data_IF_152016147508
#
_entry.id   IF_152016147508
#
_cell.length_a   1.000
_cell.length_b   1.000
_cell.length_c   1.000
_cell.angle_alpha   90.00
_cell.angle_beta   90.00
_cell.angle_gamma   90.00
#
_symmetry.space_group_name_H-M   'P 1'
#
loop_
_entity.id
_entity.type
_entity.pdbx_description
1 polymer ?
#
# COMPACT_ATOMS: atom_id res chain seq x y z
N UNK A 1 17.04 -30.21 -42.19
CA UNK A 1 17.89 -28.92 -42.09
C UNK A 1 16.07 -28.40 -41.47
N UNK A 2 16.64 -27.87 -40.50
CA UNK A 2 15.98 -27.74 -38.75
C UNK A 2 15.42 -25.94 -38.68
N UNK A 3 14.41 -26.25 -38.21
CA UNK A 3 13.64 -24.50 -37.71
C UNK A 3 13.27 -25.07 -36.26
N UNK A 4 14.50 -24.21 -35.33
CA UNK A 4 13.85 -24.25 -33.81
C UNK A 4 12.84 -23.58 -33.91
N UNK A 5 11.66 -24.26 -33.11
CA UNK A 5 10.63 -23.22 -32.19
C UNK A 5 11.01 -23.18 -30.62
N UNK A 6 11.50 -21.43 -30.33
CA UNK A 6 12.04 -21.40 -29.35
C UNK A 6 11.76 -19.65 -29.03
N UNK A 7 10.80 -19.23 -28.66
CA UNK A 7 10.98 -18.19 -28.02
C UNK A 7 10.38 -18.18 -26.60
N UNK A 8 11.33 -18.55 -25.44
CA UNK A 8 11.70 -18.40 -24.17
C UNK A 8 11.26 -16.76 -24.05
N UNK A 9 10.15 -16.10 -23.72
CA UNK A 9 10.13 -15.21 -23.31
C UNK A 9 10.68 -14.80 -21.59
N UNK A 10 12.03 -15.01 -21.52
CA UNK A 10 12.54 -14.52 -20.33
C UNK A 10 12.61 -13.02 -20.00
N UNK A 11 11.46 -12.63 -20.04
CA UNK A 11 12.09 -11.10 -19.45
C UNK A 11 12.99 -10.83 -18.12
N UNK A 12 13.77 -9.75 -18.75
CA UNK A 12 14.87 -9.38 -17.71
C UNK A 12 14.30 -9.23 -16.80
N UNK A 13 14.85 -9.89 -15.03
CA UNK A 13 14.24 -9.67 -13.92
C UNK A 13 15.71 -8.50 -13.73
N UNK A 14 15.19 -7.11 -14.25
CA UNK A 14 15.88 -6.02 -13.77
C UNK A 14 15.69 -5.78 -12.26
N UNK A 15 16.73 -5.61 -11.44
CA UNK A 15 16.62 -5.55 -10.28
C UNK A 15 16.99 -4.29 -9.82
N UNK A 16 15.61 -3.55 -9.95
CA UNK A 16 15.16 -2.11 -9.54
C UNK A 16 15.88 -1.74 -7.85
N UNK A 17 17.09 -0.86 -7.66
CA UNK A 17 17.53 -0.35 -6.40
C UNK A 17 16.55 0.20 -5.60
N UNK A 18 16.49 -0.11 -4.64
CA UNK A 18 16.45 1.42 -3.08
C UNK A 18 17.49 2.33 -3.64
N UNK A 19 17.29 3.45 -3.85
CA UNK A 19 17.60 4.81 -3.69
C UNK A 19 17.52 5.43 -2.87
N UNK A 20 18.83 5.60 -1.74
CA UNK A 20 18.55 6.53 -0.81
C UNK A 20 19.74 7.61 -1.23
N UNK A 21 19.06 8.76 -1.59
CA UNK A 21 19.92 9.97 -1.31
C UNK A 21 20.47 10.31 0.08
N UNK A 22 21.95 10.19 -0.34
CA UNK A 22 22.59 10.82 0.87
C UNK A 22 23.15 11.98 1.01
N UNK A 23 22.67 12.69 1.82
CA UNK A 23 22.99 14.26 2.48
C UNK A 23 23.90 13.19 3.64
N UNK A 24 25.39 13.82 4.24
CA UNK A 24 26.51 13.14 4.81
C UNK A 24 25.82 12.63 6.75
N UNK A 25 24.46 13.39 6.52
CA UNK A 25 23.87 13.21 7.86
C UNK A 25 22.14 12.46 7.85
N UNK A 26 21.79 12.38 6.54
CA UNK A 26 20.42 12.30 6.42
C UNK A 26 19.73 11.02 5.42
N UNK A 27 19.30 10.52 5.80
CA UNK A 27 18.41 9.65 4.88
C UNK A 27 17.10 9.74 4.47
N UNK A 28 16.96 10.06 3.45
CA UNK A 28 15.32 10.23 2.87
C UNK A 28 15.05 8.63 1.98
N UNK A 29 13.70 8.20 2.63
CA UNK A 29 13.62 6.65 1.81
C UNK A 29 12.72 7.07 0.68
N UNK A 30 12.55 6.65 -0.39
CA UNK A 30 11.56 6.68 -0.61
C UNK A 30 11.01 5.40 -1.58
N UNK A 31 9.82 5.17 -1.33
CA UNK A 31 9.48 3.89 -1.82
C UNK A 31 7.92 3.85 -2.82
N UNK A 32 8.30 3.74 -4.11
CA UNK A 32 7.03 3.53 -5.37
C UNK A 32 6.70 2.07 -4.98
N UNK A 33 5.58 1.87 -4.74
CA UNK A 33 4.84 0.80 -4.42
C UNK A 33 4.65 0.15 -6.32
N UNK A 34 5.34 -0.59 -6.75
CA UNK A 34 4.58 -1.32 -7.48
C UNK A 34 4.22 -2.81 -6.97
N UNK A 35 2.95 -3.10 -7.20
CA UNK A 35 2.24 -4.18 -5.95
C UNK A 35 2.86 -5.61 -6.07
N UNK A 36 3.64 -6.21 -5.13
CA UNK A 36 3.83 -7.59 -5.20
C UNK A 36 2.63 -8.08 -4.90
N UNK A 37 2.20 -9.46 -5.93
CA UNK A 37 1.38 -10.37 -5.76
C UNK A 37 0.96 -10.79 -4.56
N UNK A 38 0.23 -10.32 -4.04
CA UNK A 38 -0.46 -10.56 -2.54
C UNK A 38 -1.43 -12.04 -2.44
N UNK A 39 -1.09 -12.20 -1.41
CA UNK A 39 -1.97 -14.00 -0.83
C UNK A 39 -3.47 -13.19 -0.63
N UNK A 40 -3.54 -12.15 -0.27
CA UNK A 40 -4.79 -11.35 0.12
C UNK A 40 -5.89 -11.17 -1.00
N UNK A 41 -5.76 -11.79 -2.13
CA UNK A 41 -7.02 -11.49 -3.21
C UNK A 41 -7.94 -12.76 -3.39
N UNK A 42 -7.53 -14.12 -2.40
CA UNK A 42 -8.45 -14.79 -2.22
C UNK A 42 -9.45 -14.91 -1.58
N UNK A 43 -9.81 -13.99 -0.93
CA UNK A 43 -10.64 -14.49 0.23
C UNK A 43 -12.12 -13.04 -0.68
N UNK A 44 -12.89 -13.68 -1.16
CA UNK A 44 -13.86 -13.05 -2.07
C UNK A 44 -15.31 -14.50 -2.07
N UNK A 45 -15.64 -14.63 -0.95
CA UNK A 45 -17.19 -15.40 -1.12
C UNK A 45 -18.23 -14.88 -0.97
N UNK A 46 -18.07 -13.53 -0.63
CA UNK A 46 -19.50 -13.05 -0.07
C UNK A 46 -20.23 -11.79 -0.81
N UNK A 47 -19.48 -11.20 -2.03
CA UNK A 47 -19.95 -10.13 -3.12
C UNK A 47 -19.75 -10.46 -4.35
N UNK A 48 -19.55 -11.31 -4.83
CA UNK A 48 -18.94 -11.84 -6.10
C UNK A 48 -17.86 -11.17 -6.62
N UNK A 49 -16.74 -11.98 -6.43
CA UNK A 49 -15.84 -11.23 -7.24
C UNK A 49 -16.12 -10.23 -8.77
N UNK A 50 -16.24 -9.07 -8.36
CA UNK A 50 -16.15 -8.10 -9.35
C UNK A 50 -15.04 -8.37 -10.80
N UNK A 51 -14.21 -9.36 -11.32
CA UNK A 51 -13.19 -10.02 -11.42
C UNK A 51 -12.34 -9.40 -11.00
N UNK A 52 -12.32 -8.41 -10.04
CA UNK A 52 -11.16 -7.30 -9.51
C UNK A 52 -9.90 -8.77 -9.07
N UNK A 53 -8.61 -8.17 -9.46
CA UNK A 53 -7.12 -9.56 -9.87
C UNK A 53 -6.37 -8.72 -8.41
N UNK A 54 -6.53 -7.38 -8.07
CA UNK A 54 -5.43 -7.27 -7.53
C UNK A 54 -6.29 -5.67 -6.44
N UNK A 55 -5.83 -5.41 -5.62
CA UNK A 55 -5.82 -4.45 -4.84
C UNK A 55 -5.63 -2.73 -5.06
N UNK A 56 -4.89 -2.58 -6.14
CA UNK A 56 -5.02 -1.60 -7.29
C UNK A 56 -6.28 -1.18 -8.00
N UNK A 57 -6.25 -2.00 -8.96
CA UNK A 57 -7.34 -1.96 -9.90
C UNK A 57 -8.83 -1.83 -9.09
N UNK A 58 -8.90 -2.28 -7.64
CA UNK A 58 -10.13 -2.46 -7.07
C UNK A 58 -10.55 -1.17 -6.67
N UNK A 59 -9.70 -0.09 -6.35
CA UNK A 59 -10.33 1.51 -6.11
C UNK A 59 -10.45 1.92 -7.16
N UNK A 60 -10.40 1.65 -8.54
CA UNK A 60 -11.08 2.32 -9.75
C UNK A 60 -12.27 1.49 -10.35
N UNK A 61 -12.90 0.64 -9.59
CA UNK A 61 -13.95 -0.16 -9.95
C UNK A 61 -14.84 0.81 -10.08
N UNK A 62 -16.02 0.84 -11.10
CA UNK A 62 -17.38 1.68 -11.25
C UNK A 62 -18.36 0.62 -10.50
N UNK A 63 -18.32 0.84 -9.50
CA UNK A 63 -19.39 -0.17 -8.25
C UNK A 63 -20.69 0.31 -8.67
N UNK A 64 -21.87 -0.52 -8.73
CA UNK A 64 -23.29 -0.28 -9.00
C UNK A 64 -23.71 0.57 -7.98
N UNK A 65 -23.34 0.30 -7.22
CA UNK A 65 -23.97 1.34 -5.80
C UNK A 65 -23.24 2.22 -4.97
N UNK A 66 -23.10 3.01 -4.13
CA UNK A 66 -22.42 3.33 -2.95
C UNK A 66 -22.06 2.48 -1.81
N UNK A 67 -23.48 1.34 -1.49
CA UNK A 67 -23.45 0.36 -0.74
C UNK A 67 -22.38 -0.63 -1.03
N UNK A 68 -22.58 -1.20 -2.10
CA UNK A 68 -21.58 -1.80 -2.51
C UNK A 68 -19.66 -1.46 -2.45
N UNK A 69 -20.18 0.34 -3.03
CA UNK A 69 -18.34 0.78 -3.04
C UNK A 69 -17.88 0.86 -1.46
N UNK A 70 -18.79 1.04 -0.97
CA UNK A 70 -17.96 1.09 0.29
C UNK A 70 -18.24 -0.22 1.19
N UNK A 71 -19.11 -1.18 1.27
CA UNK A 71 -18.64 -2.71 1.38
C UNK A 71 -17.55 -3.12 1.02
N UNK A 72 -16.77 -2.97 -0.50
CA UNK A 72 -15.99 -3.33 -0.83
C UNK A 72 -14.72 -2.58 -0.17
N UNK A 73 -14.84 -1.25 -0.13
CA UNK A 73 -13.57 -0.31 0.42
C UNK A 73 -13.05 -0.46 2.19
N UNK A 74 -13.76 -0.77 2.62
CA UNK A 74 -14.38 -1.42 3.88
C UNK A 74 -13.29 -2.52 4.06
N UNK A 75 -13.69 -3.27 3.16
CA UNK A 75 -12.52 -4.38 3.21
C UNK A 75 -11.29 -4.41 2.85
N UNK A 76 -11.29 -4.14 1.93
CA UNK A 76 -9.98 -2.79 1.37
C UNK A 76 -8.87 -2.68 2.22
N UNK A 77 -9.51 -1.40 2.90
CA UNK A 77 -8.57 -0.35 3.90
C UNK A 77 -8.28 -1.48 4.88
N UNK A 78 -9.11 -2.83 5.37
CA UNK A 78 -8.73 -3.78 6.37
C UNK A 78 -7.60 -4.73 5.81
N UNK A 79 -8.01 -4.68 4.98
CA UNK A 79 -6.62 -5.51 4.38
C UNK A 79 -5.28 -5.62 4.04
N UNK A 80 -5.43 -3.60 3.80
CA UNK A 80 -4.50 -2.80 3.26
C UNK A 80 -3.80 -2.37 4.36
N UNK A 81 -4.43 -1.55 5.53
CA UNK A 81 -4.21 -0.78 6.30
C UNK A 81 -4.35 -0.98 8.11
N UNK A 82 -5.40 -1.95 8.33
CA UNK A 82 -5.59 -2.33 9.73
C UNK A 82 -5.15 -3.60 10.03
N UNK A 83 -5.43 -4.66 9.55
CA UNK A 83 -4.98 -6.46 9.55
C UNK A 83 -3.45 -6.72 9.81
N UNK A 84 -2.99 -5.88 8.14
CA UNK A 84 -1.61 -6.51 8.60
C UNK A 84 -0.74 -5.67 9.68
N UNK A 85 0.51 -6.21 10.60
CA UNK A 85 1.16 -5.62 11.70
C UNK A 85 2.45 -5.22 10.54
N UNK A 86 3.53 -4.50 10.84
CA UNK A 86 4.42 -3.97 10.20
C UNK A 86 5.29 -5.41 10.00
N UNK A 87 5.70 -5.27 9.16
CA UNK A 87 6.09 -6.44 7.96
C UNK A 87 7.43 -6.54 8.40
N UNK A 88 8.04 -7.83 8.21
CA UNK A 88 9.60 -7.77 8.40
C UNK A 88 10.56 -7.21 7.27
N UNK A 89 10.87 -6.78 6.17
CA UNK A 89 11.41 -5.69 5.72
C UNK A 89 11.05 -4.39 6.01
N UNK A 90 10.04 -4.28 6.26
CA UNK A 90 10.32 -2.34 6.90
C UNK A 90 10.68 -2.69 8.51
N UNK A 91 10.51 -3.74 9.52
CA UNK A 91 11.56 -3.69 10.78
C UNK A 91 12.84 -3.42 10.49
N UNK A 92 12.97 -4.33 9.71
CA UNK A 92 14.88 -4.57 9.42
C UNK A 92 15.16 -3.29 8.51
N UNK A 93 14.53 -2.33 7.90
CA UNK A 93 14.56 -0.97 7.43
C UNK A 93 14.99 0.08 8.60
N UNK A 94 13.86 -0.10 9.35
CA UNK A 94 14.09 0.67 10.81
C UNK A 94 15.15 0.55 11.72
N UNK A 95 16.25 -1.30 11.44
CA UNK A 95 17.01 -1.53 12.65
C UNK A 95 18.21 -0.79 11.29
N UNK A 96 18.34 -1.17 10.10
CA UNK A 96 19.27 -0.39 9.05
C UNK A 96 19.89 1.33 9.06
N UNK A 97 18.07 2.22 9.55
CA UNK A 97 18.32 3.38 9.75
C UNK A 97 18.47 3.91 11.34
N UNK A 98 18.59 2.84 12.28
CA UNK A 98 17.79 3.33 13.43
C UNK A 98 19.34 4.27 14.43
N UNK A 99 20.76 4.31 14.10
CA UNK A 99 21.55 5.56 14.82
C UNK A 99 21.81 6.42 13.44
N UNK A 100 21.00 6.89 12.52
CA UNK A 100 21.00 7.86 11.72
C UNK A 100 19.47 8.80 11.95
N UNK A 101 19.58 10.32 11.33
CA UNK A 101 18.74 10.93 11.20
C UNK A 101 17.87 10.55 9.58
N UNK A 102 16.89 10.45 9.87
CA UNK A 102 15.67 9.95 8.76
C UNK A 102 14.56 10.77 8.65
N UNK A 103 14.02 10.73 7.20
CA UNK A 103 12.89 11.02 7.07
C UNK A 103 12.57 9.91 5.45
N UNK A 104 10.91 9.66 6.03
CA UNK A 104 10.26 8.74 5.22
C UNK A 104 9.71 9.53 4.10
N UNK A 105 9.68 9.48 2.78
CA UNK A 105 9.08 10.21 1.91
C UNK A 105 7.94 9.03 1.34
N UNK A 106 7.12 8.93 1.14
CA UNK A 106 6.13 7.71 0.39
C UNK A 106 4.59 7.65 -0.17
N UNK A 107 4.50 6.86 -1.18
CA UNK A 107 3.25 6.97 -2.07
C UNK A 107 2.49 5.57 -0.93
N UNK A 108 3.27 5.54 -0.27
CA UNK A 108 2.13 4.29 0.22
C UNK A 108 1.03 5.16 1.22
N UNK A 109 0.01 4.39 1.26
CA UNK A 109 -1.14 4.42 1.85
C UNK A 109 -1.69 3.42 2.87
N UNK A 110 -0.83 2.48 3.54
CA UNK A 110 -0.90 1.00 4.22
C UNK A 110 0.02 1.40 5.98
N UNK A 111 0.51 2.52 5.93
CA UNK A 111 1.02 2.71 7.58
C UNK A 111 2.64 1.55 7.81
N UNK A 112 3.07 1.12 6.83
CA UNK A 112 3.88 0.21 7.05
C UNK A 112 5.32 0.41 7.96
N UNK A 113 5.50 1.50 7.66
CA UNK A 113 6.69 2.75 8.20
C UNK A 113 6.32 2.56 9.97
N UNK A 114 4.93 3.60 10.34
CA UNK A 114 4.56 3.93 11.60
C UNK A 114 4.33 2.31 12.11
N UNK A 115 3.75 1.06 11.73
CA UNK A 115 3.59 -0.08 12.07
C UNK A 115 4.87 -0.68 13.05
N UNK A 116 5.90 -0.63 12.24
CA UNK A 116 7.45 -0.82 12.46
C UNK A 116 8.14 -0.08 13.18
N UNK A 117 7.74 1.00 13.97
CA UNK A 117 8.09 1.37 14.57
C UNK A 117 9.03 2.89 14.28
N UNK A 118 8.77 3.43 12.81
CA UNK A 118 8.90 5.19 12.58
C UNK A 118 8.01 5.78 13.05
N UNK A 119 8.63 6.95 13.67
CA UNK A 119 8.15 7.62 14.42
C UNK A 119 6.51 8.83 13.36
N UNK A 120 5.71 8.97 13.61
CA UNK A 120 4.62 9.51 13.30
C UNK A 120 5.24 10.82 12.05
N UNK A 121 5.72 11.66 13.09
CA UNK A 121 6.26 13.08 12.75
C UNK A 121 7.38 12.91 11.69
N UNK A 122 8.23 11.67 11.46
CA UNK A 122 9.12 12.08 10.30
C UNK A 122 8.72 11.03 9.25
N UNK A 123 7.37 10.81 9.02
CA UNK A 123 6.89 9.94 7.69
C UNK A 123 5.46 10.77 7.37
N UNK A 124 6.28 11.12 5.88
CA UNK A 124 5.44 12.01 5.03
C UNK A 124 4.70 11.51 4.11
N UNK A 125 3.48 10.87 4.25
CA UNK A 125 2.76 9.74 3.17
C UNK A 125 2.24 10.95 1.96
N UNK A 126 2.81 10.61 0.99
CA UNK A 126 2.31 12.08 -0.09
C UNK A 126 0.83 11.87 -0.64
N UNK A 127 0.49 10.68 -0.58
CA UNK A 127 -0.51 10.47 -1.34
C UNK A 127 -2.12 10.18 -0.21
N UNK A 128 -1.79 10.59 0.97
CA UNK A 128 -2.35 9.98 1.87
C UNK A 128 -2.79 8.84 2.47
N UNK A 129 -3.53 8.63 3.48
CA UNK A 129 -3.45 7.28 4.14
C UNK A 129 -4.78 6.59 4.21
N UNK A 130 -5.01 5.45 4.21
CA UNK A 130 -6.36 4.55 4.13
C UNK A 130 -6.94 4.94 5.68
N UNK A 131 -6.35 4.72 6.53
CA UNK A 131 -6.85 5.63 7.93
C UNK A 131 -7.55 6.61 7.89
N UNK A 132 -7.73 7.65 7.18
CA UNK A 132 -8.46 8.83 7.22
C UNK A 132 -9.56 8.37 5.94
N UNK A 133 -10.35 9.07 6.15
CA UNK A 133 -12.07 9.40 5.28
C UNK A 133 -11.99 10.94 4.95
N UNK A 134 -11.82 11.82 3.56
CA UNK A 134 -12.41 13.08 3.76
C UNK A 134 -13.45 13.68 2.81
N UNK A 135 -14.41 14.58 2.97
CA UNK A 135 -15.81 14.57 2.48
C UNK A 135 -15.37 14.73 0.73
N UNK A 136 -16.03 14.34 0.18
CA UNK A 136 -15.99 14.18 -1.72
C UNK A 136 -15.55 15.15 -2.35
N UNK A 137 -16.10 16.65 -1.74
CA UNK A 137 -16.13 17.99 -2.47
C UNK A 137 -14.36 18.74 -1.80
N UNK A 138 -13.78 17.52 -0.94
CA UNK A 138 -12.25 18.23 -0.66
C UNK A 138 -12.46 19.22 0.33
N UNK A 139 -13.94 20.04 1.02
CA UNK A 139 -14.50 21.20 1.26
C UNK A 139 -15.25 20.48 2.39
N UNK A 140 -14.83 20.71 3.84
CA UNK A 140 -13.52 21.09 4.49
C UNK A 140 -12.88 19.99 4.24
N UNK A 141 -11.10 20.89 4.60
CA UNK A 141 -9.87 19.59 4.26
C UNK A 141 -9.74 18.92 5.74
N UNK A 142 -10.91 18.25 6.06
CA UNK A 142 -10.86 17.62 7.63
C UNK A 142 -10.47 16.28 7.21
N UNK A 143 -10.16 15.82 7.84
CA UNK A 143 -9.60 13.76 7.69
C UNK A 143 -10.19 13.04 8.97
N UNK A 144 -10.84 12.43 9.17
CA UNK A 144 -11.52 11.73 9.71
C UNK A 144 -11.44 10.12 9.85
N UNK A 145 -10.78 9.78 10.90
CA UNK A 145 -10.49 8.61 11.64
C UNK A 145 -11.30 7.55 11.54
N UNK A 146 -10.82 6.60 10.71
CA UNK A 146 -11.97 5.26 10.39
C UNK A 146 -11.99 4.14 10.68
N UNK A 147 -10.90 3.62 11.37
CA UNK A 147 -10.57 2.45 12.08
C UNK A 147 -11.89 1.26 12.56
N UNK A 148 -12.24 2.38 13.49
CA UNK A 148 -13.64 1.45 14.00
C UNK A 148 -15.17 1.08 12.84
N UNK A 149 -14.92 2.23 11.99
CA UNK A 149 -16.03 1.65 11.07
C UNK A 149 -15.69 0.55 10.10
N UNK A 150 -14.29 0.46 9.84
CA UNK A 150 -14.02 -0.43 9.00
C UNK A 150 -13.66 -1.73 9.64
N UNK A 151 -13.76 -1.95 11.22
CA UNK A 151 -13.61 -3.21 11.88
C UNK A 151 -15.07 -3.55 11.85
N UNK A 152 -15.59 -2.64 12.14
CA UNK A 152 -17.80 -3.23 12.23
C UNK A 152 -17.76 -3.24 11.18
N UNK A 153 -17.79 -3.61 9.82
CA UNK A 153 -17.69 -3.40 8.84
C UNK A 153 -17.24 -4.65 7.58
N UNK A 154 -16.28 -6.00 8.61
CA UNK A 154 -15.64 -6.48 8.26
C UNK A 154 -16.05 -7.95 8.54
#
# INVERSE_FOLDING_TARGET
MPSCGGSSYTLPLHCQTETATTDKKRITMEKKTFQSENENVKDCRALGCYGITDLYSSSFHPFPTEEERWAYWARHIWFARFRPQGTKLYHKLRQLVAEKDHFVLTTNVDAQFEKSGFAPTHVFATQGDYAYLQARSGNPQTLVYNEQWVEESV
#
